data_IF_386682655674
#
_entry.id   IF_386682655674
#
_cell.length_a   1.000
_cell.length_b   1.000
_cell.length_c   1.000
_cell.angle_alpha   90.00
_cell.angle_beta   90.00
_cell.angle_gamma   90.00
#
_symmetry.space_group_name_H-M   'P 1'
#
loop_
_entity.id
_entity.type
_entity.pdbx_description
1 polymer ?
#
# COMPACT_ATOMS: atom_id res chain seq x y z
N UNK A 1 0.30 -32.61 -6.60
CA UNK A 1 -0.81 -33.10 -5.52
C UNK A 1 -0.31 -32.98 -3.65
N UNK A 2 1.00 -32.82 -4.06
CA UNK A 2 1.99 -32.50 -2.60
C UNK A 2 1.77 -31.36 -1.82
N UNK A 3 2.02 -30.15 -2.55
CA UNK A 3 2.15 -28.71 -2.28
C UNK A 3 0.70 -28.66 -1.03
N UNK A 4 -0.53 -28.58 -1.35
CA UNK A 4 -1.44 -28.57 -0.78
C UNK A 4 -1.39 -29.33 0.82
N UNK A 5 -1.61 -30.95 0.48
CA UNK A 5 -0.84 -31.58 1.73
C UNK A 5 -0.03 -31.01 3.09
N UNK A 6 0.89 -30.85 2.40
CA UNK A 6 2.30 -30.16 2.99
C UNK A 6 1.52 -28.83 3.88
N UNK A 7 1.02 -27.86 3.21
CA UNK A 7 1.02 -26.58 3.73
C UNK A 7 -0.12 -26.76 4.56
N UNK A 8 -1.25 -27.86 3.97
CA UNK A 8 -2.20 -28.34 5.56
C UNK A 8 -1.57 -29.16 6.75
N UNK A 9 -0.54 -29.71 6.66
CA UNK A 9 0.21 -30.39 8.04
C UNK A 9 1.22 -28.88 8.58
N UNK A 10 1.86 -28.20 8.06
CA UNK A 10 2.22 -26.82 8.04
C UNK A 10 1.41 -26.31 8.77
N UNK A 11 0.16 -26.19 8.46
CA UNK A 11 -1.25 -25.40 9.01
C UNK A 11 -1.51 -25.84 10.47
N UNK A 12 -1.40 -27.11 10.70
CA UNK A 12 -1.68 -27.71 11.78
C UNK A 12 -0.83 -27.85 12.53
N UNK A 13 0.63 -27.79 12.13
CA UNK A 13 1.57 -27.87 13.03
C UNK A 13 1.62 -26.06 13.96
N UNK A 14 1.53 -25.04 12.92
CA UNK A 14 1.60 -23.89 13.48
C UNK A 14 0.51 -23.60 14.39
N UNK A 15 -0.83 -23.78 13.77
CA UNK A 15 -2.14 -24.22 15.02
C UNK A 15 -1.59 -25.04 16.09
N UNK A 16 -0.99 -25.70 16.52
CA UNK A 16 -0.53 -26.21 17.62
C UNK A 16 0.50 -25.54 18.37
N UNK A 17 1.30 -25.61 17.73
CA UNK A 17 2.26 -23.84 18.33
C UNK A 17 1.40 -22.86 18.87
N UNK A 18 -0.47 -22.52 18.55
CA UNK A 18 -0.67 -21.50 19.49
C UNK A 18 -0.30 -20.04 18.22
N UNK A 19 0.15 -19.97 17.07
CA UNK A 19 0.34 -19.40 16.03
C UNK A 19 -0.70 -18.80 15.94
N UNK A 20 -1.29 -17.28 16.01
CA UNK A 20 -2.43 -16.43 15.60
C UNK A 20 -2.79 -16.49 14.06
N UNK A 21 -3.70 -16.62 13.73
CA UNK A 21 -4.45 -17.05 12.49
C UNK A 21 -3.88 -16.30 11.37
N UNK A 22 -3.80 -14.79 11.37
CA UNK A 22 -3.45 -13.42 10.50
C UNK A 22 -2.18 -14.13 10.12
N UNK A 23 -1.14 -14.40 11.21
CA UNK A 23 0.38 -14.55 11.56
C UNK A 23 0.59 -16.17 10.50
N UNK A 24 -0.39 -17.13 10.75
CA UNK A 24 -0.39 -18.51 9.67
C UNK A 24 -1.04 -18.46 8.57
N UNK A 25 -1.62 -17.84 8.41
CA UNK A 25 -2.37 -17.64 6.77
C UNK A 25 -0.85 -16.58 5.55
N UNK A 26 -0.58 -15.86 6.41
CA UNK A 26 0.60 -14.98 5.80
C UNK A 26 1.68 -16.14 5.73
N UNK A 27 2.33 -16.42 6.55
CA UNK A 27 3.64 -17.49 6.54
C UNK A 27 2.97 -18.49 5.39
N UNK A 28 1.70 -19.55 5.31
CA UNK A 28 1.88 -20.31 4.42
C UNK A 28 1.47 -19.71 3.00
N UNK A 29 0.89 -18.38 3.20
CA UNK A 29 1.16 -17.39 1.51
C UNK A 29 2.30 -17.24 1.12
N UNK A 30 3.55 -17.19 2.05
CA UNK A 30 5.27 -16.94 1.90
C UNK A 30 5.60 -18.28 1.31
N UNK A 31 5.39 -19.26 2.08
CA UNK A 31 5.90 -20.44 2.00
C UNK A 31 5.87 -20.83 -0.10
N UNK A 32 4.22 -20.94 0.11
CA UNK A 32 3.76 -21.41 -0.87
C UNK A 32 4.53 -20.31 -2.07
N UNK A 33 4.52 -19.12 -2.57
CA UNK A 33 5.28 -18.40 -3.31
C UNK A 33 6.21 -18.73 -3.25
N UNK A 34 7.23 -18.82 -2.08
CA UNK A 34 8.92 -19.79 -2.34
C UNK A 34 8.57 -21.22 -3.24
N UNK A 35 7.65 -21.97 -2.88
CA UNK A 35 7.67 -23.58 -3.46
C UNK A 35 7.15 -22.91 -4.91
N UNK A 36 6.53 -22.16 -5.53
CA UNK A 36 6.64 -21.91 -6.76
C UNK A 36 7.87 -21.26 -6.98
N UNK A 37 8.62 -20.58 -6.78
CA UNK A 37 9.86 -20.17 -6.93
C UNK A 37 10.67 -21.11 -7.22
N UNK A 38 10.87 -21.70 -6.31
CA UNK A 38 11.72 -23.58 -5.90
C UNK A 38 10.82 -24.13 -7.61
N UNK A 39 9.99 -24.13 -7.67
CA UNK A 39 9.55 -25.10 -8.75
C UNK A 39 10.19 -24.29 -10.26
N UNK A 40 10.07 -23.50 -10.48
CA UNK A 40 10.13 -22.54 -11.68
C UNK A 40 12.06 -22.93 -11.61
N UNK A 41 12.71 -22.53 -10.36
CA UNK A 41 14.37 -22.48 -10.57
C UNK A 41 14.37 -24.14 -11.09
N UNK A 42 14.11 -25.00 -10.56
CA UNK A 42 14.18 -26.42 -10.99
C UNK A 42 13.99 -26.85 -12.17
N UNK A 43 12.42 -26.30 -12.99
CA UNK A 43 12.18 -26.19 -14.42
C UNK A 43 13.41 -25.47 -14.98
N UNK A 44 13.91 -24.58 -14.68
CA UNK A 44 14.88 -23.37 -15.67
C UNK A 44 15.81 -23.88 -15.60
N UNK A 45 16.61 -24.40 -14.63
CA UNK A 45 18.35 -25.67 -14.37
C UNK A 45 17.89 -26.32 -15.29
N UNK A 46 16.89 -27.36 -15.43
CA UNK A 46 17.09 -28.53 -16.43
C UNK A 46 16.99 -28.27 -17.75
N UNK A 47 16.80 -26.69 -18.32
CA UNK A 47 17.10 -26.36 -19.35
C UNK A 47 16.73 -26.81 -20.91
N UNK A 48 16.14 -26.67 -20.99
CA UNK A 48 15.83 -26.75 -22.91
C UNK A 48 17.33 -27.09 -23.38
N UNK A 49 17.75 -28.27 -23.92
CA UNK A 49 19.19 -28.02 -25.11
C UNK A 49 18.56 -27.12 -25.94
N UNK A 50 18.73 -26.53 -26.30
CA UNK A 50 18.43 -25.57 -27.30
C UNK A 50 17.72 -25.89 -28.47
N UNK A 51 16.27 -25.69 -28.79
CA UNK A 51 15.83 -25.72 -29.61
C UNK A 51 15.81 -26.08 -31.36
N UNK A 52 16.73 -27.12 -31.34
CA UNK A 52 17.49 -27.35 -32.93
C UNK A 52 17.56 -28.86 -32.57
N UNK A 53 16.40 -29.97 -32.89
CA UNK A 53 16.33 -30.90 -32.88
C UNK A 53 15.76 -32.15 -31.87
N UNK A 54 14.78 -32.37 -32.32
CA UNK A 54 14.27 -33.91 -32.69
C UNK A 54 12.93 -34.15 -32.77
N UNK A 55 12.24 -33.80 -33.46
CA UNK A 55 10.81 -34.83 -33.97
C UNK A 55 11.33 -36.23 -34.25
N UNK A 56 11.09 -37.29 -32.54
CA UNK A 56 10.68 -38.35 -33.16
C UNK A 56 10.91 -39.22 -31.85
N UNK A 57 9.94 -39.62 -31.40
CA UNK A 57 9.58 -40.52 -29.71
C UNK A 57 8.74 -40.44 -29.58
N UNK A 58 7.40 -40.16 -29.66
CA UNK A 58 6.48 -39.85 -28.88
C UNK A 58 5.53 -40.74 -28.30
N UNK A 59 5.99 -41.99 -27.71
CA UNK A 59 5.22 -43.23 -26.57
C UNK A 59 5.77 -43.85 -25.46
N UNK A 60 6.84 -43.10 -24.88
CA UNK A 60 7.78 -44.22 -24.01
C UNK A 60 7.83 -42.88 -22.89
N UNK A 61 7.60 -41.60 -23.00
CA UNK A 61 8.06 -40.72 -22.15
C UNK A 61 7.18 -40.31 -21.26
N UNK A 62 5.82 -40.62 -20.74
CA UNK A 62 4.78 -40.82 -19.83
C UNK A 62 5.11 -40.73 -18.81
N UNK A 63 5.88 -42.13 -18.60
CA UNK A 63 6.38 -42.70 -17.08
C UNK A 63 7.31 -41.62 -16.48
N UNK A 64 8.47 -41.66 -17.48
CA UNK A 64 9.55 -40.76 -17.16
C UNK A 64 9.13 -39.79 -16.46
N UNK A 65 8.36 -38.75 -17.39
CA UNK A 65 7.91 -37.74 -16.89
C UNK A 65 7.23 -37.26 -15.34
N UNK A 66 6.35 -38.32 -15.08
CA UNK A 66 6.05 -38.39 -13.33
C UNK A 66 6.94 -38.23 -12.90
N UNK A 67 7.86 -39.30 -12.82
CA UNK A 67 8.65 -39.37 -11.86
C UNK A 67 9.49 -38.88 -11.93
N UNK A 68 9.80 -37.57 -12.59
CA UNK A 68 10.47 -36.97 -12.20
C UNK A 68 10.30 -35.30 -11.93
N UNK A 69 8.85 -35.12 -12.26
CA UNK A 69 7.80 -34.29 -11.32
C UNK A 69 7.93 -34.68 -9.78
N UNK A 70 7.59 -35.92 -9.59
CA UNK A 70 7.89 -36.51 -8.45
C UNK A 70 9.05 -36.27 -7.64
N UNK A 71 10.02 -36.37 -8.07
CA UNK A 71 11.33 -35.76 -7.41
C UNK A 71 11.87 -35.00 -7.29
N UNK A 72 11.27 -34.02 -8.66
CA UNK A 72 11.38 -32.35 -8.27
C UNK A 72 10.81 -32.06 -7.26
N UNK A 73 9.43 -32.46 -6.88
CA UNK A 73 8.42 -32.30 -5.51
C UNK A 73 8.83 -32.13 -4.34
N UNK A 74 10.25 -33.26 -4.09
CA UNK A 74 10.58 -33.87 -2.94
C UNK A 74 11.53 -33.32 -2.15
N UNK A 75 12.85 -32.86 -3.77
CA UNK A 75 13.70 -32.15 -3.32
C UNK A 75 13.64 -30.98 -3.15
N UNK A 76 12.20 -29.81 -3.49
CA UNK A 76 11.35 -28.66 -3.02
C UNK A 76 11.02 -29.20 -1.59
N UNK A 77 10.01 -29.90 -1.26
CA UNK A 77 10.07 -30.14 -0.16
C UNK A 77 11.31 -30.68 1.16
N UNK A 78 12.30 -31.21 0.72
CA UNK A 78 13.55 -30.97 1.00
C UNK A 78 13.89 -29.59 1.32
N UNK A 79 14.22 -28.71 0.77
CA UNK A 79 14.56 -27.72 0.93
C UNK A 79 13.76 -26.77 2.03
N UNK A 80 12.48 -26.91 1.46
CA UNK A 80 11.20 -26.19 2.54
C UNK A 80 11.30 -26.24 3.59
N UNK A 81 11.88 -27.55 4.36
CA UNK A 81 12.16 -28.23 5.40
C UNK A 81 10.60 -29.04 5.80
N UNK A 82 11.08 -29.29 7.41
CA UNK A 82 10.10 -30.23 7.97
C UNK A 82 8.90 -29.26 8.30
N UNK A 83 7.68 -29.70 8.28
CA UNK A 83 6.39 -28.79 9.17
C UNK A 83 6.66 -28.14 10.72
N UNK A 84 7.52 -29.06 11.08
CA UNK A 84 7.41 -29.28 12.75
C UNK A 84 8.33 -28.45 12.84
N UNK A 85 9.52 -28.09 12.23
CA UNK A 85 10.91 -27.21 12.25
C UNK A 85 10.57 -26.07 11.60
N UNK A 86 9.48 -25.68 10.35
CA UNK A 86 8.92 -24.55 10.43
C UNK A 86 8.12 -24.05 11.60
N UNK A 87 6.89 -24.38 12.19
CA UNK A 87 6.26 -24.09 12.98
C UNK A 87 7.63 -23.80 14.58
N UNK A 88 8.14 -24.50 15.16
CA UNK A 88 9.33 -24.29 15.98
C UNK A 88 10.12 -22.57 15.56
N UNK A 89 10.26 -22.77 14.26
CA UNK A 89 11.27 -21.41 13.92
C UNK A 89 10.22 -20.49 13.84
N UNK A 90 9.06 -20.36 13.23
CA UNK A 90 8.20 -19.21 13.86
C UNK A 90 7.64 -18.60 14.77
N UNK A 91 8.05 -19.62 15.98
CA UNK A 91 8.40 -19.31 17.40
C UNK A 91 9.60 -18.33 17.80
N UNK A 92 9.93 -19.03 17.30
CA UNK A 92 11.28 -18.48 17.82
C UNK A 92 11.98 -17.59 16.97
N UNK A 93 11.37 -17.10 16.13
CA UNK A 93 11.39 -15.80 15.40
C UNK A 93 9.84 -14.81 15.35
N UNK A 94 9.65 -14.36 16.06
CA UNK A 94 8.48 -13.86 16.68
C UNK A 94 8.25 -12.52 15.75
N UNK A 95 7.34 -12.74 14.41
CA UNK A 95 7.40 -11.41 13.62
C UNK A 95 7.93 -10.25 13.85
N UNK A 96 8.99 -9.97 13.14
CA UNK A 96 9.69 -8.46 13.63
C UNK A 96 8.81 -7.31 13.04
N UNK A 97 8.60 -7.34 14.35
CA UNK A 97 7.07 -6.18 14.59
C UNK A 97 7.60 -4.54 13.81
N UNK A 98 7.45 -4.60 12.68
CA UNK A 98 7.53 -3.28 12.38
C UNK A 98 7.99 -2.57 12.85
N UNK A 99 9.11 -1.18 13.07
CA UNK A 99 9.55 -0.36 13.73
C UNK A 99 8.68 0.86 14.21
N UNK A 100 7.55 1.32 13.38
CA UNK A 100 6.00 1.67 13.36
C UNK A 100 5.34 1.29 14.41
N UNK A 101 5.95 -0.14 14.09
CA UNK A 101 4.38 -0.96 15.19
C UNK A 101 5.04 -1.08 16.60
N UNK A 102 6.34 -0.57 16.99
CA UNK A 102 6.80 -0.37 18.10
C UNK A 102 6.98 0.75 18.93
N UNK A 103 6.82 1.84 17.94
CA UNK A 103 6.88 3.50 18.39
C UNK A 103 5.75 4.29 17.17
N UNK A 104 4.34 3.61 17.66
CA UNK A 104 3.04 4.31 16.92
C UNK A 104 3.51 5.56 16.91
N UNK A 105 3.47 6.65 18.57
CA UNK A 105 3.66 7.87 18.02
C UNK A 105 4.17 8.60 16.84
N UNK A 106 4.96 8.12 15.93
CA UNK A 106 5.66 8.30 15.07
C UNK A 106 4.68 8.26 13.72
N UNK A 107 3.53 7.55 13.83
CA UNK A 107 2.68 8.10 12.80
C UNK A 107 2.25 9.43 12.96
N UNK A 108 2.11 9.69 13.84
CA UNK A 108 0.91 11.33 14.84
C UNK A 108 2.22 11.79 14.39
N UNK A 109 3.71 12.12 14.47
CA UNK A 109 4.56 12.96 14.55
C UNK A 109 4.50 13.63 13.11
N UNK A 110 4.14 12.14 11.84
CA UNK A 110 5.19 12.56 10.70
C UNK A 110 3.75 12.87 9.32
N UNK A 111 2.51 12.97 10.27
CA UNK A 111 0.90 13.49 9.45
C UNK A 111 1.37 14.61 9.31
N UNK A 112 1.83 15.64 10.35
CA UNK A 112 2.09 17.15 9.76
C UNK A 112 2.90 17.04 8.61
N UNK A 113 4.08 16.56 9.00
CA UNK A 113 5.24 16.93 7.97
C UNK A 113 4.61 16.49 6.64
N UNK A 114 3.96 15.04 6.36
CA UNK A 114 3.36 15.07 5.37
C UNK A 114 2.35 15.78 4.59
N UNK A 115 1.74 16.37 5.24
CA UNK A 115 0.63 17.45 4.79
C UNK A 115 1.72 18.67 4.28
N UNK A 116 2.29 18.89 5.07
CA UNK A 116 3.99 20.13 4.68
C UNK A 116 4.26 19.80 3.39
N UNK A 117 4.83 18.50 3.06
CA UNK A 117 5.43 18.16 1.66
C UNK A 117 4.41 17.95 0.98
N UNK A 118 2.55 17.82 1.09
CA UNK A 118 2.03 17.54 0.05
C UNK A 118 1.89 18.90 -0.25
N UNK A 119 1.80 20.03 0.79
CA UNK A 119 1.63 21.40 0.21
C UNK A 119 2.26 22.00 -0.96
N UNK A 120 3.99 21.87 -0.52
CA UNK A 120 5.15 21.92 -1.16
C UNK A 120 5.30 21.19 -2.65
N UNK A 121 4.58 19.83 -2.53
CA UNK A 121 4.76 19.25 -3.94
C UNK A 121 3.47 19.72 -4.82
N UNK A 122 2.14 20.03 -3.97
CA UNK A 122 1.21 20.86 -5.11
C UNK A 122 1.49 22.08 -5.68
N UNK A 123 2.34 22.92 -4.71
CA UNK A 123 2.78 24.36 -4.90
C UNK A 123 3.36 24.24 -6.25
N UNK A 124 4.63 23.47 -6.05
CA UNK A 124 5.21 22.98 -7.27
C UNK A 124 5.12 22.28 -8.79
N UNK A 125 3.87 21.83 -8.48
CA UNK A 125 3.25 21.07 -9.53
C UNK A 125 2.20 22.11 -10.16
N UNK A 126 1.93 22.77 -9.90
CA UNK A 126 0.94 23.93 -10.18
C UNK A 126 1.99 25.08 -10.94
N UNK A 127 2.62 25.44 -9.76
CA UNK A 127 3.59 26.23 -10.43
C UNK A 127 4.57 25.44 -12.06
N UNK A 128 5.05 24.26 -12.22
CA UNK A 128 5.35 23.46 -13.56
C UNK A 128 4.05 23.97 -14.35
N UNK A 129 2.98 23.52 -13.98
CA UNK A 129 1.61 23.57 -15.13
C UNK A 129 1.70 24.85 -15.97
N UNK A 130 1.97 26.07 -14.91
CA UNK A 130 1.58 26.91 -14.89
C UNK A 130 2.80 27.59 -16.07
N UNK A 131 3.82 27.22 -16.08
CA UNK A 131 5.09 27.43 -16.95
C UNK A 131 5.21 26.86 -18.06
N UNK A 132 4.11 25.57 -18.12
CA UNK A 132 4.00 24.63 -19.59
C UNK A 132 3.13 25.52 -20.48
N UNK A 133 1.82 26.20 -19.59
CA UNK A 133 0.49 26.86 -20.41
C UNK A 133 0.63 27.89 -20.06
N UNK A 134 0.41 28.68 -21.51
CA UNK A 134 1.03 29.74 -21.78
C UNK A 134 -0.54 31.00 -20.94
N UNK A 135 -0.21 30.81 -19.58
CA UNK A 135 -1.20 31.34 -18.82
C UNK A 135 -1.76 32.79 -19.13
N UNK A 136 -0.93 33.47 -20.04
CA UNK A 136 -0.88 34.98 -20.11
C UNK A 136 -2.18 34.88 -20.90
N UNK A 137 -2.66 34.71 -22.14
CA UNK A 137 -3.11 34.80 -23.37
C UNK A 137 -4.73 34.19 -22.56
N UNK A 138 -4.71 33.92 -21.16
CA UNK A 138 -6.41 33.45 -20.47
C UNK A 138 -6.37 34.50 -19.03
N UNK A 139 -5.54 35.17 -18.83
CA UNK A 139 -5.76 36.40 -18.00
C UNK A 139 -7.00 37.75 -18.57
N UNK A 140 -6.90 37.37 -19.24
CA UNK A 140 -7.69 38.57 -20.40
C UNK A 140 -9.01 38.54 -20.11
N UNK A 141 -9.95 37.44 -19.78
CA UNK A 141 -11.52 37.12 -20.26
C UNK A 141 -11.96 37.65 -19.04
N UNK A 142 -11.07 38.06 -17.70
CA UNK A 142 -11.95 38.43 -16.71
C UNK A 142 -12.68 37.81 -15.78
N UNK A 143 -13.39 36.98 -16.24
CA UNK A 143 -13.94 35.55 -15.00
C UNK A 143 -12.89 34.82 -14.23
N UNK A 144 -13.34 34.52 -13.21
CA UNK A 144 -12.21 33.56 -12.36
C UNK A 144 -12.15 32.25 -12.64
N UNK A 145 -11.17 32.30 -13.79
CA UNK A 145 -11.21 30.94 -14.38
C UNK A 145 -11.43 29.97 -13.77
N UNK A 146 -11.91 28.69 -13.85
CA UNK A 146 -11.90 27.33 -13.48
C UNK A 146 -10.88 26.88 -13.08
N UNK A 147 -9.99 27.21 -13.17
CA UNK A 147 -8.45 26.84 -13.23
C UNK A 147 -8.27 27.55 -11.73
N UNK A 148 -8.57 28.76 -11.56
CA UNK A 148 -8.72 29.45 -10.03
C UNK A 148 -9.01 28.58 -9.08
N UNK A 149 -10.25 27.88 -9.42
CA UNK A 149 -10.58 27.29 -7.83
C UNK A 149 -10.39 25.66 -8.42
N UNK A 150 -9.88 25.65 -8.82
CA UNK A 150 -9.00 23.97 -9.00
C UNK A 150 -7.95 24.37 -7.89
N UNK A 151 -7.24 25.69 -8.46
CA UNK A 151 -5.89 25.64 -7.91
C UNK A 151 -6.03 26.05 -6.42
N UNK A 152 -7.69 26.25 -5.76
CA UNK A 152 -7.35 26.48 -4.55
C UNK A 152 -8.13 25.18 -3.57
N UNK A 153 -9.20 24.67 -4.55
CA UNK A 153 -9.22 23.49 -4.30
C UNK A 153 -8.64 22.63 -3.96
N UNK A 154 -7.41 22.43 -4.60
CA UNK A 154 -5.89 21.37 -5.06
C UNK A 154 -5.56 22.14 -3.79
N UNK A 155 -5.07 22.94 -3.27
CA UNK A 155 -3.83 23.12 -1.48
C UNK A 155 -5.06 22.94 -1.05
N UNK A 156 -6.37 23.13 -1.07
CA UNK A 156 -7.38 22.39 0.03
C UNK A 156 -6.96 20.85 0.23
N UNK A 157 -7.37 20.08 -0.48
CA UNK A 157 -7.81 18.66 -0.65
C UNK A 157 -6.31 17.96 -0.62
N UNK A 158 -5.95 18.18 -2.04
CA UNK A 158 -4.37 17.31 -2.42
C UNK A 158 -3.39 16.87 -1.21
N UNK A 159 -2.58 18.13 -0.25
CA UNK A 159 -2.12 18.00 0.58
C UNK A 159 -2.83 17.09 1.72
N UNK A 160 -3.83 17.25 1.94
CA UNK A 160 -4.51 15.93 3.23
C UNK A 160 -5.04 15.11 2.46
N UNK A 161 -5.32 14.88 1.17
CA UNK A 161 -5.19 13.54 0.73
C UNK A 161 -4.63 12.64 0.83
N UNK A 162 -3.01 13.09 0.22
CA UNK A 162 -1.75 12.66 0.30
C UNK A 162 -1.08 12.19 1.75
N UNK A 163 -1.27 12.76 2.85
CA UNK A 163 -1.25 12.95 4.13
C UNK A 163 -1.79 11.72 4.68
N UNK A 164 -3.13 11.92 4.26
CA UNK A 164 -4.45 10.77 4.82
C UNK A 164 -4.28 9.56 4.34
N UNK A 165 -3.69 9.59 2.96
CA UNK A 165 -3.33 8.12 2.23
C UNK A 165 -2.15 7.35 2.85
N UNK A 166 -1.29 8.39 2.87
CA UNK A 166 0.75 8.00 3.68
C UNK A 166 0.18 7.19 4.92
N UNK A 167 -1.08 7.92 5.98
CA UNK A 167 -0.75 7.65 7.69
C UNK A 167 -1.53 6.47 7.04
N UNK A 168 -2.85 6.24 6.24
CA UNK A 168 -3.63 4.89 6.50
C UNK A 168 -3.07 3.98 5.74
N UNK A 169 -1.89 3.88 4.80
CA UNK A 169 -1.41 2.98 4.24
C UNK A 169 -0.32 2.49 5.06
N UNK A 170 0.64 3.42 5.81
CA UNK A 170 1.45 3.16 6.79
C UNK A 170 1.11 2.39 7.97
N UNK A 171 -0.10 2.79 8.65
CA UNK A 171 -0.66 2.20 9.92
C UNK A 171 -1.34 1.19 9.59
N UNK A 172 -1.85 0.57 8.32
CA UNK A 172 -2.53 -0.50 7.84
C UNK A 172 -1.07 -1.90 8.01
N UNK A 173 -0.41 -1.00 7.21
CA UNK A 173 0.88 -2.13 6.68
C UNK A 173 1.47 -2.36 8.16
N UNK A 174 2.26 -1.40 8.99
CA UNK A 174 2.76 -1.93 10.17
C UNK A 174 1.43 -2.12 11.22
N UNK A 175 0.53 -2.74 10.89
CA UNK A 175 -0.42 -2.53 12.02
C UNK A 175 -0.72 -2.04 13.20
N UNK A 176 -0.94 -1.26 12.87
CA UNK A 176 -0.65 0.12 14.22
C UNK A 176 -1.85 -0.17 14.97
N UNK A 177 -2.17 0.05 16.35
CA UNK A 177 -3.81 -0.24 16.57
C UNK A 177 -4.53 0.96 16.23
N UNK A 178 -6.12 0.88 16.50
CA UNK A 178 -7.01 1.67 15.15
C UNK A 178 -6.57 3.11 16.47
N UNK A 179 -6.52 3.34 17.66
CA UNK A 179 -6.33 4.31 18.39
C UNK A 179 -5.52 5.25 18.06
N UNK A 180 -4.06 4.76 17.74
CA UNK A 180 -2.89 5.57 17.09
C UNK A 180 -3.43 6.16 15.79
N UNK A 181 -3.96 5.51 15.30
CA UNK A 181 -4.25 5.95 13.71
C UNK A 181 -5.26 6.43 13.75
N UNK A 182 -6.41 6.74 14.88
CA UNK A 182 -7.49 7.99 14.65
C UNK A 182 -6.49 8.65 14.89
N UNK A 183 -5.80 8.56 15.76
CA UNK A 183 -4.59 10.43 16.59
C UNK A 183 -4.15 10.56 15.33
N UNK A 184 -2.95 9.62 14.69
CA UNK A 184 -2.72 10.19 13.80
C UNK A 184 -3.04 11.09 12.58
N UNK A 185 -4.38 10.98 12.13
CA UNK A 185 -5.48 10.78 10.86
C UNK A 185 -6.10 12.26 11.40
N UNK A 186 -6.68 12.49 12.81
CA UNK A 186 -7.15 13.78 13.36
C UNK A 186 -6.14 14.78 13.34
N UNK A 187 -5.05 14.89 12.98
CA UNK A 187 -4.12 16.23 13.01
C UNK A 187 -4.45 16.66 11.68
N UNK A 188 -4.08 15.96 10.71
CA UNK A 188 -4.57 16.51 9.12
C UNK A 188 -6.02 17.36 8.65
N UNK A 189 -6.60 16.24 9.26
CA UNK A 189 -7.97 16.73 9.19
C UNK A 189 -8.56 17.81 10.17
N UNK A 190 -7.72 18.18 11.21
CA UNK A 190 -7.68 19.62 11.96
C UNK A 190 -7.59 20.34 11.18
N UNK A 191 -6.33 20.58 10.86
CA UNK A 191 -5.43 21.07 10.02
C UNK A 191 -6.72 21.21 7.99
N UNK A 192 -7.12 20.37 7.82
CA UNK A 192 -8.20 20.84 6.91
C UNK A 192 -9.59 21.69 7.38
N UNK A 193 -10.01 21.45 8.30
CA UNK A 193 -10.93 21.82 9.00
C UNK A 193 -10.82 23.08 9.19
N UNK A 194 -9.70 23.47 9.13
CA UNK A 194 -9.20 25.39 9.84
C UNK A 194 -8.56 25.90 8.83
N UNK A 195 -8.38 24.99 7.49
CA UNK A 195 -7.49 25.79 6.74
C UNK A 195 -8.16 26.91 5.56
N UNK A 196 -7.80 27.69 5.58
CA UNK A 196 -8.55 29.17 4.75
C UNK A 196 -7.58 29.60 3.43
N UNK A 197 -7.97 29.65 2.53
CA UNK A 197 -7.26 29.92 1.22
C UNK A 197 -8.02 30.86 0.05
N UNK A 198 -7.24 31.79 0.14
CA UNK A 198 -7.72 33.26 -0.63
C UNK A 198 -6.48 33.20 -1.12
N UNK A 199 -7.57 33.52 -2.69
CA UNK A 199 -6.77 33.83 -4.27
C UNK A 199 -7.24 35.23 -4.29
N UNK A 200 -6.19 36.83 -4.24
CA UNK A 200 -6.39 37.57 -4.98
C UNK A 200 -5.68 37.69 -6.17
N UNK A 201 -6.73 37.91 -7.19
CA UNK A 201 -6.30 37.94 -8.24
C UNK A 201 -6.08 39.59 -8.88
N UNK A 202 -4.79 40.23 -9.14
CA UNK A 202 -4.78 41.31 -9.55
C UNK A 202 -4.55 41.54 -11.49
N UNK A 203 -4.96 42.13 -12.06
CA UNK A 203 -4.92 42.86 -13.67
C UNK A 203 -3.51 43.05 -13.85
N UNK A 204 -2.66 43.50 -12.82
CA UNK A 204 -0.90 43.99 -12.70
C UNK A 204 -0.11 42.88 -12.29
N UNK A 205 0.57 42.59 -13.18
CA UNK A 205 1.69 42.03 -12.81
C UNK A 205 2.17 41.56 -11.89
N UNK A 206 2.67 40.45 -11.07
CA UNK A 206 3.27 40.60 -9.80
C UNK A 206 2.36 40.86 -8.78
N UNK A 207 1.13 41.10 -8.56
CA UNK A 207 0.39 41.35 -7.66
C UNK A 207 -0.74 40.46 -7.49
N UNK A 208 -0.60 39.12 -8.32
CA UNK A 208 -1.51 38.10 -7.82
C UNK A 208 -1.02 37.61 -6.36
N UNK A 209 -2.05 37.21 -5.24
CA UNK A 209 -1.28 36.55 -3.96
C UNK A 209 -1.97 35.59 -3.86
N UNK A 210 -1.69 34.53 -3.63
CA UNK A 210 -2.37 33.23 -2.71
C UNK A 210 -2.16 33.57 -1.55
N UNK A 211 -2.99 33.65 -0.15
CA UNK A 211 -2.72 33.70 1.24
C UNK A 211 -3.31 32.06 1.56
N UNK A 212 -2.16 31.27 2.17
CA UNK A 212 -2.76 30.31 3.14
C UNK A 212 -2.79 30.22 4.66
N UNK A 213 -3.52 30.44 5.06
CA UNK A 213 -3.95 30.41 6.66
C UNK A 213 -4.74 29.42 7.18
N UNK A 214 -4.75 29.87 8.88
CA UNK A 214 -5.73 28.78 9.60
C UNK A 214 -6.79 29.87 10.09
N UNK A 215 -7.35 29.54 10.13
CA UNK A 215 -9.19 30.47 10.86
C UNK A 215 -9.58 30.09 11.93
N UNK A 216 -10.32 30.89 12.72
CA UNK A 216 -10.90 30.79 13.76
C UNK A 216 -11.74 31.65 14.35
N UNK A 217 -12.86 31.11 14.88
CA UNK A 217 -13.71 29.54 14.13
C UNK A 217 -13.53 28.99 13.35
N UNK A 218 -13.64 28.38 12.44
CA UNK A 218 -13.46 27.17 10.99
C UNK A 218 -14.89 28.20 10.44
N UNK A 219 -14.39 28.31 9.18
CA UNK A 219 -15.20 28.37 8.34
C UNK A 219 -16.69 27.84 8.09
N UNK A 220 -17.76 27.67 8.09
CA UNK A 220 -19.27 26.32 7.54
C UNK A 220 -18.76 25.61 6.35
N UNK A 221 -17.43 26.06 5.67
CA UNK A 221 -17.67 25.08 4.34
C UNK A 221 -16.22 24.24 4.99
N UNK A 222 -15.74 24.84 5.83
CA UNK A 222 -14.53 23.81 6.44
C UNK A 222 -15.04 22.34 7.03
N UNK A 223 -16.49 22.53 7.52
CA UNK A 223 -16.86 21.12 7.16
C UNK A 223 -16.62 20.03 6.32
N UNK A 224 -16.83 20.51 5.00
CA UNK A 224 -16.69 20.05 4.19
C UNK A 224 -15.34 19.05 3.64
N UNK A 225 -14.19 20.55 4.35
CA UNK A 225 -13.06 20.19 4.02
C UNK A 225 -12.74 18.97 4.83
N UNK A 226 -13.10 18.67 6.06
CA UNK A 226 -12.60 17.72 6.64
C UNK A 226 -13.64 16.15 6.35
N UNK A 227 -15.18 16.41 6.63
CA UNK A 227 -15.66 15.27 6.18
C UNK A 227 -15.09 14.22 5.11
N UNK A 228 -14.88 15.10 3.77
CA UNK A 228 -14.28 14.46 2.48
C UNK A 228 -13.05 13.56 2.42
N UNK A 229 -12.06 14.05 3.34
CA UNK A 229 -10.95 13.34 3.60
C UNK A 229 -11.11 12.23 4.71
N UNK A 230 -12.14 12.72 5.76
CA UNK A 230 -12.26 11.42 6.70
C UNK A 230 -13.31 10.49 6.46
N UNK A 231 -13.93 10.84 5.66
CA UNK A 231 -15.06 9.77 4.65
C UNK A 231 -13.78 8.55 3.55
N UNK A 232 -12.92 9.41 2.96
CA UNK A 232 -12.00 9.07 2.09
C UNK A 232 -11.48 7.77 2.55
N UNK A 233 -10.79 8.67 3.93
CA UNK A 233 -9.85 7.67 4.67
C UNK A 233 -10.22 6.43 5.83
N UNK A 234 -11.40 6.97 5.98
CA UNK A 234 -12.34 5.14 6.11
C UNK A 234 -12.51 4.35 5.26
N UNK A 235 -12.86 4.61 3.71
CA UNK A 235 -12.61 3.77 2.44
C UNK A 235 -11.78 3.27 2.36
N UNK A 236 -10.23 3.84 2.67
CA UNK A 236 -9.38 3.58 2.15
C UNK A 236 -8.95 2.41 3.58
N UNK A 237 -8.99 2.64 4.51
CA UNK A 237 -8.53 1.76 5.80
C UNK A 237 -9.66 0.62 5.99
N UNK A 238 -11.18 0.11 5.18
CA UNK A 238 -11.57 -1.01 5.12
C UNK A 238 -10.86 -1.50 3.68
N UNK A 239 -10.73 -0.92 3.03
CA UNK A 239 -10.61 -1.66 1.56
C UNK A 239 -9.05 -1.98 1.91
N UNK A 240 -8.17 -1.44 2.25
CA UNK A 240 -6.68 -2.14 2.87
C UNK A 240 -6.69 -2.91 3.75
N UNK A 241 -7.54 -3.31 4.93
CA UNK A 241 -8.08 -4.05 5.64
C UNK A 241 -8.11 -5.26 5.17
N UNK A 242 -9.31 -4.85 4.29
CA UNK A 242 -10.01 -6.04 3.57
C UNK A 242 -8.92 -7.10 3.06
N UNK A 243 -8.32 -6.12 1.94
CA UNK A 243 -7.07 -6.81 1.35
C UNK A 243 -6.31 -7.77 1.79
N UNK A 244 -5.91 -7.07 3.55
CA UNK A 244 -4.84 -7.80 4.57
C UNK A 244 -5.52 -8.51 4.87
N UNK A 245 -6.87 -8.68 5.01
CA UNK A 245 -7.52 -10.38 5.50
C UNK A 245 -6.91 -11.09 4.36
N UNK A 246 -6.67 -12.48 5.11
CA UNK A 246 -6.48 -13.51 4.44
C UNK A 246 -7.66 -13.90 3.91
N UNK A 247 -7.67 -14.17 2.55
CA UNK A 247 -9.34 -14.68 1.95
C UNK A 247 -9.54 -16.16 2.74
N UNK A 248 -10.22 -16.11 3.81
CA UNK A 248 -10.51 -16.99 4.23
C UNK A 248 -11.67 -17.79 3.61
N UNK A 249 -10.88 -19.49 3.39
CA UNK A 249 -10.87 -19.79 2.39
C UNK A 249 -12.53 -20.23 2.35
N UNK A 250 -13.35 -19.80 1.35
CA UNK A 250 -14.69 -20.43 1.28
C UNK A 250 -14.60 -21.59 0.40
N UNK A 251 -14.29 -22.84 1.66
CA UNK A 251 -14.09 -24.68 1.43
C UNK A 251 -15.70 -24.74 1.83
#
# INVERSE_FOLDING_TARGET
MKLAKWLEEVERELKGAGIGKLQRARLLGELRDHWMDCLAEERGSKGEPGARGLRHGGRMMATESLDLERKVEDRITERLGRPEVIAQAALQHPPQRSWLARHPWLLVAAALPLWVLGLVGYGMSVAGIAQLWDFRSHLESGTLPWWGRAVVYGAIYVPVGLAVTCVTWAAVRSRVATLWYLAALALPLLVALHTHVALKLSREVGQSSVALGIAFPPDPTGIFQFLIPAAFAAALWFGLRRRSAPLAGNG
#
